data_IF_793158022133
#
_entry.id   IF_793158022133
#
_cell.length_a   1.000
_cell.length_b   1.000
_cell.length_c   1.000
_cell.angle_alpha   90.00
_cell.angle_beta   90.00
_cell.angle_gamma   90.00
#
_symmetry.space_group_name_H-M   'P 1'
#
loop_
_entity.id
_entity.type
_entity.pdbx_description
1 polymer ?
#
# COMPACT_ATOMS: atom_id res chain seq x y z
N UNK A 1 -19.80 98.75 1.26
CA UNK A 1 -18.90 98.11 0.37
C UNK A 1 -18.68 96.82 0.70
N UNK A 2 -18.86 96.04 -0.57
CA UNK A 2 -18.74 94.26 -0.83
C UNK A 2 -17.66 93.92 0.54
N UNK A 3 -18.53 92.75 0.71
CA UNK A 3 -18.07 91.22 1.24
C UNK A 3 -18.87 90.00 0.88
N UNK A 4 -18.01 89.17 0.41
CA UNK A 4 -18.37 87.85 -0.59
C UNK A 4 -19.20 86.53 0.87
N UNK A 5 -19.77 86.12 0.11
CA UNK A 5 -20.07 84.63 0.82
C UNK A 5 -19.88 83.22 0.57
N UNK A 6 -19.21 82.57 0.94
CA UNK A 6 -18.94 80.73 0.71
C UNK A 6 -20.05 80.27 1.13
N UNK A 7 -20.85 79.41 0.82
CA UNK A 7 -21.19 77.91 1.23
C UNK A 7 -21.06 76.38 0.58
N UNK A 8 -20.89 75.87 2.22
CA UNK A 8 -19.96 74.31 1.78
C UNK A 8 -21.54 73.53 1.87
N UNK A 9 -21.42 72.30 0.35
CA UNK A 9 -22.24 71.52 0.34
C UNK A 9 -21.59 69.87 0.84
N UNK A 10 -21.97 69.72 1.31
CA UNK A 10 -21.35 67.76 1.38
C UNK A 10 -22.22 66.83 0.50
N UNK A 11 -21.83 66.41 -0.02
CA UNK A 11 -22.32 64.96 -1.13
C UNK A 11 -22.36 63.50 -0.51
N UNK A 12 -22.98 62.87 -0.09
CA UNK A 12 -22.89 61.38 0.29
C UNK A 12 -23.37 60.68 -0.70
N UNK A 13 -22.87 59.94 -1.70
CA UNK A 13 -23.19 59.05 -2.43
C UNK A 13 -21.71 57.88 -2.16
N UNK A 14 -21.91 56.30 -1.90
CA UNK A 14 -23.45 55.37 -1.95
C UNK A 14 -22.74 54.29 -2.47
N UNK A 15 -22.68 53.52 -1.10
CA UNK A 15 -21.89 51.96 -1.23
C UNK A 15 -22.98 51.38 -1.99
N UNK A 16 -22.76 50.64 -3.26
CA UNK A 16 -23.84 49.28 -3.53
C UNK A 16 -23.58 48.18 -3.13
N UNK A 17 -24.52 47.40 -2.80
CA UNK A 17 -24.68 46.25 -1.74
C UNK A 17 -23.58 45.36 -2.76
N UNK A 18 -22.75 44.25 -2.00
CA UNK A 18 -22.13 43.37 -2.32
C UNK A 18 -22.60 42.24 -1.43
N UNK A 19 -23.60 41.50 -1.22
CA UNK A 19 -24.63 40.72 -0.57
C UNK A 19 -25.24 39.59 -1.76
N UNK A 20 -23.91 38.96 -2.15
CA UNK A 20 -24.46 37.69 -2.38
C UNK A 20 -23.56 36.59 -2.45
N UNK A 21 -22.54 36.70 -1.19
CA UNK A 21 -21.73 35.66 -1.63
C UNK A 21 -22.85 33.87 -0.62
N UNK A 22 -22.37 33.39 -2.03
CA UNK A 22 -23.27 32.20 -1.85
C UNK A 22 -23.12 31.40 -0.65
N UNK A 23 -23.77 30.94 0.10
CA UNK A 23 -24.16 30.42 1.35
C UNK A 23 -23.32 28.60 1.04
N UNK A 24 -22.62 28.19 0.40
CA UNK A 24 -22.22 26.99 0.01
C UNK A 24 -21.88 26.82 1.33
N UNK A 25 -22.18 26.82 2.36
CA UNK A 25 -21.32 25.68 3.48
C UNK A 25 -21.16 24.02 2.95
N UNK A 26 -20.30 23.13 3.31
CA UNK A 26 -19.87 22.06 2.93
C UNK A 26 -20.43 21.25 4.70
N UNK A 27 -21.11 20.28 4.81
CA UNK A 27 -21.63 19.31 5.97
C UNK A 27 -21.15 18.15 5.74
N UNK A 28 -20.71 17.40 6.40
CA UNK A 28 -20.64 16.19 6.44
C UNK A 28 -20.89 15.35 7.69
N UNK A 29 -21.91 14.40 7.36
CA UNK A 29 -22.26 13.15 9.02
C UNK A 29 -21.30 12.54 9.15
N UNK A 30 -21.02 11.94 10.12
CA UNK A 30 -20.40 11.06 10.96
C UNK A 30 -20.54 10.40 12.00
N UNK A 31 -20.45 9.27 12.15
CA UNK A 31 -20.52 8.21 13.53
C UNK A 31 -20.53 8.90 14.81
N UNK A 32 -19.92 9.98 14.73
CA UNK A 32 -19.86 11.11 15.76
C UNK A 32 -20.18 12.54 15.94
N UNK A 33 -20.66 12.77 14.76
CA UNK A 33 -21.91 13.65 15.27
C UNK A 33 -21.40 14.65 13.52
N UNK A 34 -22.44 15.83 13.33
CA UNK A 34 -21.95 16.36 11.96
C UNK A 34 -20.99 17.92 12.03
N UNK A 35 -20.51 17.59 10.97
CA UNK A 35 -18.91 18.18 10.71
C UNK A 35 -19.22 19.71 9.59
N UNK A 36 -19.24 20.82 10.04
CA UNK A 36 -19.16 21.85 9.09
C UNK A 36 -17.32 22.00 8.35
N UNK A 37 -17.44 22.28 7.19
CA UNK A 37 -16.22 22.70 6.39
C UNK A 37 -16.47 24.20 5.44
N UNK A 38 -14.86 24.16 4.93
CA UNK A 38 -15.14 25.15 3.97
C UNK A 38 -14.68 25.38 2.61
N UNK A 39 -14.94 25.55 1.55
CA UNK A 39 -14.50 25.58 0.52
C UNK A 39 -12.85 26.14 0.27
N UNK A 40 -11.80 24.96 -0.09
CA UNK A 40 -10.42 25.94 -1.17
C UNK A 40 -10.13 25.68 -2.29
N UNK A 41 -9.24 26.27 -3.06
CA UNK A 41 -8.95 26.31 -4.29
C UNK A 41 -7.85 25.46 -4.23
N UNK A 42 -7.36 24.50 -5.18
CA UNK A 42 -5.99 23.53 -5.27
C UNK A 42 -5.26 24.41 -6.24
N UNK A 43 -4.38 24.08 -5.97
CA UNK A 43 -2.78 24.96 -7.10
C UNK A 43 -3.04 24.47 -8.60
N UNK A 44 -4.03 24.05 -9.18
CA UNK A 44 -4.76 23.87 -10.41
C UNK A 44 -6.17 24.23 -10.41
N UNK A 45 -6.48 25.20 -9.86
CA UNK A 45 -7.37 26.17 -9.39
C UNK A 45 -9.02 25.05 -9.50
N UNK A 46 -8.91 24.02 -8.76
CA UNK A 46 -10.56 23.19 -8.56
C UNK A 46 -10.77 23.65 -7.32
N UNK A 47 -12.00 23.52 -7.06
CA UNK A 47 -12.34 23.64 -5.77
C UNK A 47 -12.79 22.53 -4.97
N UNK A 48 -12.64 22.92 -3.57
CA UNK A 48 -12.58 21.10 -2.77
C UNK A 48 -13.07 21.30 -1.47
N UNK A 49 -13.97 20.77 -0.85
CA UNK A 49 -13.90 20.98 0.27
C UNK A 49 -12.97 20.19 1.16
N UNK A 50 -13.17 21.36 2.16
CA UNK A 50 -12.05 21.34 3.20
C UNK A 50 -12.77 21.04 5.00
N UNK A 51 -12.22 19.89 5.29
CA UNK A 51 -12.80 19.77 7.10
C UNK A 51 -11.54 20.27 8.07
N UNK A 52 -10.89 21.18 7.93
CA UNK A 52 -10.02 21.54 9.08
C UNK A 52 -10.34 21.85 10.55
N UNK A 53 -9.04 21.48 11.50
CA UNK A 53 -9.37 21.81 12.64
C UNK A 53 -10.23 21.33 13.67
N UNK A 54 -11.09 19.73 13.53
CA UNK A 54 -12.27 18.71 13.66
C UNK A 54 -11.24 18.16 14.99
N UNK A 55 -12.00 18.70 16.12
CA UNK A 55 -11.55 18.17 17.09
C UNK A 55 -11.38 16.68 17.35
N UNK A 56 -10.77 15.97 17.03
CA UNK A 56 -10.75 14.42 17.50
C UNK A 56 -9.99 14.35 19.13
N UNK A 57 -10.57 13.59 19.76
CA UNK A 57 -9.81 13.29 21.35
C UNK A 57 -8.30 13.06 21.01
N UNK A 58 -7.49 13.64 21.90
CA UNK A 58 -6.43 14.07 21.88
C UNK A 58 -5.54 14.63 20.24
N UNK A 59 -5.49 15.67 20.16
CA UNK A 59 -5.18 15.86 19.16
C UNK A 59 -3.81 14.98 18.20
N UNK A 60 -3.63 14.13 17.21
CA UNK A 60 -2.34 13.83 17.38
C UNK A 60 -1.17 14.87 16.54
N UNK A 61 -1.35 15.85 17.70
CA UNK A 61 0.07 16.44 17.16
C UNK A 61 1.25 15.92 17.06
N UNK A 62 2.32 16.40 16.07
CA UNK A 62 3.95 15.57 15.71
C UNK A 62 4.21 14.79 14.22
N UNK A 63 5.04 14.69 14.26
CA UNK A 63 5.41 13.92 12.91
C UNK A 63 4.20 12.41 13.19
N UNK A 64 4.42 11.69 12.31
CA UNK A 64 3.61 10.48 12.18
C UNK A 64 2.28 10.36 12.84
N UNK A 65 1.21 11.83 12.22
CA UNK A 65 -0.10 12.14 12.77
C UNK A 65 -0.70 11.10 12.88
N UNK A 66 -0.94 10.17 12.12
CA UNK A 66 -1.74 8.93 11.48
C UNK A 66 -1.12 7.92 11.23
N UNK A 67 -0.21 7.59 11.66
CA UNK A 67 1.27 6.29 11.69
C UNK A 67 0.84 6.35 13.29
N UNK A 68 0.16 4.85 13.71
CA UNK A 68 -0.28 4.91 15.21
C UNK A 68 1.53 4.55 15.85
N UNK A 69 2.05 3.55 15.13
CA UNK A 69 3.13 2.65 15.27
C UNK A 69 4.42 3.02 14.38
N UNK A 70 5.41 3.56 14.33
CA UNK A 70 6.23 4.25 13.30
C UNK A 70 5.85 4.77 12.36
N UNK A 71 6.30 3.55 10.68
CA UNK A 71 5.36 3.82 9.49
C UNK A 71 4.35 3.28 9.42
N UNK A 72 3.70 2.82 10.45
CA UNK A 72 2.40 1.78 10.34
C UNK A 72 1.05 2.51 10.81
N UNK A 73 0.16 2.28 10.10
CA UNK A 73 -0.26 1.85 9.07
C UNK A 73 0.98 2.93 7.69
N UNK A 74 0.97 2.35 6.47
CA UNK A 74 1.78 2.83 5.77
C UNK A 74 0.69 3.81 4.55
N UNK A 75 -0.35 3.43 4.83
CA UNK A 75 -1.44 3.99 3.68
C UNK A 75 -2.50 4.72 4.48
N UNK A 76 -2.12 5.77 4.95
CA UNK A 76 -3.04 6.81 5.76
C UNK A 76 -4.01 6.89 5.01
N UNK A 77 -3.58 7.79 3.69
CA UNK A 77 -4.60 8.10 2.53
C UNK A 77 -4.18 7.49 1.76
N UNK A 78 -5.58 6.45 0.86
CA UNK A 78 -5.56 5.41 0.01
C UNK A 78 -6.38 5.80 -1.05
N UNK A 79 -6.49 5.34 -2.15
CA UNK A 79 -8.02 4.85 -3.13
C UNK A 79 -9.14 5.09 -2.36
N UNK A 80 -10.08 5.22 -2.41
CA UNK A 80 -11.50 4.90 -2.03
C UNK A 80 -12.72 4.90 -2.89
N UNK A 81 -13.52 4.32 -2.90
CA UNK A 81 -15.15 4.30 -3.70
C UNK A 81 -14.85 5.75 -3.31
N UNK A 82 -15.19 6.13 -4.88
CA UNK A 82 -16.22 7.85 -5.19
C UNK A 82 -17.43 8.00 -4.78
N UNK A 83 -17.82 8.84 -4.23
CA UNK A 83 -18.97 9.47 -4.18
C UNK A 83 -19.87 9.66 -6.06
N UNK A 84 -20.81 9.29 -6.49
CA UNK A 84 -21.00 9.37 -7.46
C UNK A 84 -20.57 10.96 -7.92
N UNK A 85 -20.28 11.23 -9.15
CA UNK A 85 -20.33 12.57 -9.97
C UNK A 85 -19.45 12.09 -10.94
N UNK A 86 -19.63 13.35 -12.70
CA UNK A 86 -18.77 12.87 -14.13
C UNK A 86 -17.69 12.50 -13.93
N UNK A 87 -17.30 13.09 -12.82
CA UNK A 87 -15.53 13.03 -12.93
C UNK A 87 -15.14 11.54 -11.77
N UNK A 88 -15.82 11.28 -11.71
CA UNK A 88 -15.40 10.13 -10.67
C UNK A 88 -14.59 8.79 -11.20
N UNK A 89 -13.81 8.42 -10.57
CA UNK A 89 -12.85 7.47 -11.07
C UNK A 89 -12.65 6.18 -10.43
N UNK A 90 -13.11 5.73 -9.32
CA UNK A 90 -13.32 4.75 -8.65
C UNK A 90 -14.54 4.71 -8.19
N UNK A 91 -15.30 4.49 -8.90
CA UNK A 91 -17.28 4.64 -8.51
C UNK A 91 -17.77 3.32 -7.53
N UNK A 92 -16.40 1.73 -7.64
CA UNK A 92 -17.08 0.75 -7.16
C UNK A 92 -15.91 0.10 -6.52
N UNK A 93 -15.62 -0.81 -5.91
CA UNK A 93 -14.74 -1.18 -4.90
C UNK A 93 -13.36 -2.41 -6.37
N UNK A 94 -12.87 -2.46 -6.15
CA UNK A 94 -11.69 -3.60 -6.86
C UNK A 94 -12.25 -4.33 -7.32
N UNK A 95 -12.60 -5.44 -6.41
CA UNK A 95 -13.02 -6.83 -6.35
C UNK A 95 -14.52 -6.74 -7.06
N UNK A 96 -15.49 -5.94 -6.64
CA UNK A 96 -16.66 -5.77 -7.31
C UNK A 96 -16.01 -5.49 -8.98
N UNK A 97 -15.37 -5.09 -9.69
CA UNK A 97 -15.00 -4.43 -11.00
C UNK A 97 -14.46 -5.80 -11.54
N UNK A 98 -13.68 -6.52 -10.76
CA UNK A 98 -13.03 -7.70 -11.12
C UNK A 98 -13.64 -8.69 -10.88
N UNK A 99 -14.61 -9.29 -10.64
CA UNK A 99 -16.41 -10.31 -10.57
C UNK A 99 -17.42 -9.72 -11.15
N UNK A 100 -17.62 -8.57 -11.57
CA UNK A 100 -18.29 -8.39 -12.71
C UNK A 100 -18.13 -9.08 -13.59
N UNK A 101 -16.73 -9.39 -14.11
CA UNK A 101 -15.72 -9.05 -15.74
C UNK A 101 -15.32 -7.55 -16.22
N UNK A 102 -15.71 -6.48 -15.23
CA UNK A 102 -15.51 -5.26 -16.30
C UNK A 102 -14.25 -5.03 -15.96
N UNK A 103 -13.15 -5.27 -14.99
CA UNK A 103 -11.53 -5.00 -15.65
C UNK A 103 -11.28 -5.38 -17.11
N UNK A 104 -10.40 -4.42 -17.47
CA UNK A 104 -9.91 -4.83 -18.48
C UNK A 104 -9.37 -5.88 -18.81
N UNK A 105 -9.68 -6.48 -19.75
CA UNK A 105 -8.82 -7.78 -20.44
C UNK A 105 -7.46 -7.85 -21.09
N UNK A 106 -6.74 -7.70 -20.60
CA UNK A 106 -5.50 -7.03 -20.99
C UNK A 106 -4.33 -8.33 -20.64
N UNK A 107 -3.40 -8.66 -20.88
CA UNK A 107 -2.59 -9.02 -20.23
C UNK A 107 -1.86 -8.72 -19.06
N UNK A 108 -1.44 -9.71 -18.29
CA UNK A 108 -0.99 -8.93 -16.74
C UNK A 108 0.20 -10.25 -16.33
N UNK A 109 1.25 -9.37 -15.77
CA UNK A 109 2.56 -9.60 -15.02
C UNK A 109 2.29 -9.59 -14.07
N UNK A 110 1.89 -10.27 -12.83
CA UNK A 110 2.16 -9.32 -11.41
C UNK A 110 3.52 -10.72 -10.55
N UNK A 111 3.74 -9.86 -9.42
CA UNK A 111 4.91 -10.70 -8.42
C UNK A 111 4.96 -10.04 -7.09
N UNK A 112 5.68 -10.80 -6.27
CA UNK A 112 6.00 -10.68 -5.03
C UNK A 112 7.76 -10.81 -4.80
N UNK A 113 8.30 -10.18 -4.16
CA UNK A 113 9.63 -10.83 -3.81
C UNK A 113 9.17 -11.67 -2.09
N UNK A 114 10.52 -12.33 -1.65
CA UNK A 114 10.29 -13.87 -0.79
C UNK A 114 10.37 -12.83 0.40
N UNK A 115 10.57 -11.50 0.97
CA UNK A 115 10.36 -10.62 2.18
C UNK A 115 9.51 -9.83 2.24
N UNK A 116 8.63 -9.90 1.53
CA UNK A 116 7.70 -8.24 1.09
C UNK A 116 7.50 -7.74 2.75
N UNK A 117 7.73 -8.17 3.54
CA UNK A 117 7.01 -7.19 4.80
C UNK A 117 8.28 -6.41 5.24
N UNK A 118 9.40 -6.53 4.63
CA UNK A 118 10.51 -5.53 5.13
C UNK A 118 10.43 -4.14 4.69
N UNK A 119 9.37 -4.23 3.95
CA UNK A 119 9.38 -2.92 3.16
C UNK A 119 9.00 -1.69 4.75
N UNK A 120 7.82 -2.49 5.27
CA UNK A 120 7.32 -2.31 6.93
C UNK A 120 8.15 -2.14 8.14
N UNK A 121 8.63 -3.44 8.01
CA UNK A 121 9.51 -3.99 9.20
C UNK A 121 10.83 -3.45 9.21
N UNK A 122 11.18 -3.22 8.11
CA UNK A 122 12.84 -2.90 8.21
C UNK A 122 13.19 -1.59 9.14
N UNK A 123 12.47 -1.04 9.54
CA UNK A 123 12.61 0.45 10.55
C UNK A 123 12.88 -0.22 11.60
N UNK A 124 12.46 -1.46 12.10
CA UNK A 124 12.23 -1.78 13.73
C UNK A 124 13.28 -3.13 13.54
N UNK A 125 13.33 -3.64 12.59
CA UNK A 125 13.84 -5.59 12.51
C UNK A 125 15.39 -5.45 13.09
N UNK A 126 16.37 -4.06 13.52
CA UNK A 126 17.91 -4.25 14.30
C UNK A 126 17.47 -3.71 15.49
N UNK A 127 16.53 -3.23 15.40
CA UNK A 127 16.38 -2.58 17.21
C UNK A 127 15.90 -3.06 18.23
N UNK A 128 16.25 -3.60 18.87
CA UNK A 128 16.19 -4.54 20.24
C UNK A 128 14.92 -3.73 21.16
N UNK A 129 14.91 -2.17 21.41
CA UNK A 129 14.02 -1.06 21.47
C UNK A 129 12.94 -1.37 21.80
N UNK A 130 12.84 -1.45 20.00
CA UNK A 130 11.36 -1.21 18.85
C UNK A 130 11.12 -2.68 19.38
N UNK A 131 11.65 -3.28 19.32
CA UNK A 131 11.03 -4.65 19.42
C UNK A 131 10.46 -5.32 20.48
N UNK A 132 11.13 -4.80 21.54
CA UNK A 132 10.75 -5.44 22.85
C UNK A 132 9.20 -4.48 22.89
N UNK A 133 9.06 -3.03 22.48
CA UNK A 133 7.81 -2.09 22.75
C UNK A 133 6.76 -3.00 21.89
N UNK A 134 7.40 -3.69 20.69
CA UNK A 134 6.54 -4.48 19.52
C UNK A 134 5.79 -5.80 20.43
N UNK A 135 6.89 -6.43 21.43
CA UNK A 135 6.31 -8.05 21.81
C UNK A 135 5.67 -7.50 23.01
N UNK A 136 5.91 -6.50 23.87
CA UNK A 136 4.99 -6.27 24.87
C UNK A 136 3.64 -5.28 24.99
N UNK A 137 3.57 -5.11 23.38
CA UNK A 137 2.28 -3.98 23.35
C UNK A 137 1.30 -4.06 22.09
N UNK A 138 1.23 -5.57 21.87
CA UNK A 138 1.32 -6.58 20.84
C UNK A 138 -0.30 -6.33 20.22
N UNK A 139 -1.26 -6.23 21.28
CA UNK A 139 -2.63 -6.21 21.09
C UNK A 139 -3.00 -4.63 20.43
N UNK A 140 -2.45 -4.09 20.94
CA UNK A 140 -2.55 -2.58 20.57
C UNK A 140 -2.05 -2.32 19.30
N UNK A 141 -1.04 -2.75 18.77
CA UNK A 141 -0.07 -2.25 17.86
C UNK A 141 -0.05 -3.15 16.56
N UNK A 142 -0.88 -4.63 16.78
CA UNK A 142 -1.05 -5.14 15.29
C UNK A 142 -2.37 -5.30 14.57
N UNK A 143 -3.05 -4.21 14.36
CA UNK A 143 -4.25 -3.53 14.33
C UNK A 143 -4.17 -3.13 13.06
N UNK A 144 -2.51 -2.18 13.41
CA UNK A 144 -2.03 -1.05 13.07
C UNK A 144 -1.28 -1.45 11.72
N UNK A 145 -0.03 -2.01 12.78
CA UNK A 145 0.75 -3.40 12.22
C UNK A 145 0.57 -3.90 10.52
N UNK A 146 -0.65 -4.70 11.01
CA UNK A 146 -1.07 -5.90 9.74
C UNK A 146 -2.32 -5.07 9.39
N UNK A 147 -2.92 -3.93 9.40
CA UNK A 147 -4.10 -3.67 8.70
C UNK A 147 -5.30 -3.83 8.66
N UNK A 148 -5.60 -4.05 9.96
CA UNK A 148 -7.26 -4.55 9.94
C UNK A 148 -7.88 -3.88 11.12
N UNK A 149 -7.18 -2.72 11.65
CA UNK A 149 -8.11 -1.49 12.64
C UNK A 149 -9.41 -1.05 12.20
N UNK A 150 -9.47 -1.23 10.73
CA UNK A 150 -11.10 -0.55 10.42
C UNK A 150 -11.93 -1.72 9.80
N UNK A 151 -10.97 -3.53 9.90
CA UNK A 151 -12.01 -4.07 8.96
C UNK A 151 -12.13 -5.50 9.80
N UNK A 152 -11.59 -5.26 11.44
CA UNK A 152 -11.93 -6.06 12.58
C UNK A 152 -13.19 -4.77 13.75
N UNK A 153 -14.03 -5.72 13.84
CA UNK A 153 -14.66 -4.69 15.15
C UNK A 153 -13.84 -4.94 17.08
N UNK A 154 -13.56 -3.40 17.05
CA UNK A 154 -13.03 -3.78 18.41
C UNK A 154 -13.19 -4.71 19.23
N UNK A 155 -13.98 -5.40 19.99
CA UNK A 155 -14.19 -5.97 20.77
C UNK A 155 -13.06 -7.16 20.33
N UNK A 156 -13.13 -7.70 18.18
CA UNK A 156 -12.73 -8.94 18.31
C UNK A 156 -10.96 -8.59 17.82
N UNK A 157 -10.33 -7.46 17.90
CA UNK A 157 -9.40 -7.23 17.74
C UNK A 157 -8.04 -8.12 18.48
N UNK A 158 -8.46 -7.52 19.42
CA UNK A 158 -7.48 -8.46 20.50
C UNK A 158 -7.33 -9.54 20.51
N UNK A 159 -8.57 -10.49 19.76
CA UNK A 159 -8.32 -12.07 20.02
C UNK A 159 -7.94 -12.12 18.41
N UNK A 160 -8.10 -11.37 17.25
CA UNK A 160 -7.73 -11.38 16.54
C UNK A 160 -6.20 -11.15 16.52
N UNK A 161 -5.48 -10.52 16.53
CA UNK A 161 -4.13 -10.27 17.36
C UNK A 161 -3.32 -11.46 17.70
N UNK A 162 -3.86 -12.24 18.85
CA UNK A 162 -3.49 -13.24 19.24
C UNK A 162 -3.36 -14.65 19.05
N UNK A 163 -4.20 -14.77 17.30
CA UNK A 163 -4.60 -15.52 16.61
C UNK A 163 -3.46 -16.13 15.77
N UNK A 164 -3.05 -14.66 15.12
CA UNK A 164 -2.31 -13.99 14.60
C UNK A 164 -0.83 -14.63 15.07
N UNK A 165 -0.64 -13.78 16.37
CA UNK A 165 1.02 -13.90 16.86
C UNK A 165 0.97 -15.61 17.39
N UNK A 166 0.09 -15.81 17.59
CA UNK A 166 0.12 -17.66 17.55
C UNK A 166 0.22 -18.43 16.33
N UNK A 167 -0.05 -18.11 15.58
CA UNK A 167 0.19 -18.81 13.98
C UNK A 167 1.36 -18.93 13.51
N UNK A 168 1.94 -17.50 13.79
CA UNK A 168 3.60 -17.27 13.12
C UNK A 168 4.52 -17.35 14.02
N UNK A 169 4.34 -16.91 15.47
CA UNK A 169 5.67 -17.33 16.44
C UNK A 169 5.13 -18.49 17.69
N UNK A 170 3.80 -19.14 17.61
CA UNK A 170 3.89 -20.14 18.81
C UNK A 170 4.05 -19.23 20.12
N UNK A 171 4.79 -19.22 20.98
CA UNK A 171 4.68 -18.77 22.36
C UNK A 171 6.07 -18.06 22.21
N UNK A 172 6.47 -17.67 21.29
CA UNK A 172 7.92 -17.13 20.76
C UNK A 172 8.12 -15.68 21.49
N UNK A 173 8.84 -15.06 21.71
CA UNK A 173 8.98 -13.41 22.32
C UNK A 173 9.15 -13.06 20.67
N UNK A 174 9.17 -11.94 20.50
CA UNK A 174 8.97 -11.10 19.17
C UNK A 174 10.54 -10.11 20.24
N UNK A 175 11.58 -10.75 19.47
CA UNK A 175 13.18 -10.47 19.25
C UNK A 175 13.98 -10.57 18.82
N UNK A 176 15.70 -10.40 18.63
CA UNK A 176 16.39 -10.43 17.50
C UNK A 176 16.68 -11.38 16.87
N UNK A 177 15.57 -13.09 17.03
CA UNK A 177 16.00 -14.17 16.71
C UNK A 177 14.83 -14.52 16.81
N UNK A 178 13.31 -13.82 16.31
CA UNK A 178 12.13 -14.13 16.21
C UNK A 178 11.91 -13.35 14.69
N UNK A 179 12.24 -12.39 14.14
CA UNK A 179 12.25 -11.73 13.27
C UNK A 179 11.90 -12.20 11.89
N UNK A 180 12.51 -13.20 11.38
CA UNK A 180 12.10 -13.82 9.87
C UNK A 180 10.67 -13.91 10.09
N UNK A 181 10.05 -15.15 11.12
CA UNK A 181 8.64 -15.27 11.21
C UNK A 181 7.48 -13.73 11.38
N UNK A 182 7.83 -13.03 11.83
CA UNK A 182 7.72 -11.23 11.85
C UNK A 182 7.63 -10.72 10.50
N UNK A 183 8.95 -10.62 9.80
CA UNK A 183 9.05 -10.10 8.44
C UNK A 183 7.59 -10.99 7.15
N UNK A 184 7.42 -12.41 7.53
CA UNK A 184 7.03 -13.52 6.73
C UNK A 184 5.52 -13.22 7.10
N UNK A 185 4.75 -12.69 8.58
CA UNK A 185 3.48 -12.45 8.85
C UNK A 185 3.00 -11.42 7.99
N UNK A 186 4.00 -10.14 8.31
CA UNK A 186 3.53 -9.18 7.59
C UNK A 186 4.08 -9.06 5.63
N UNK A 187 4.74 -10.12 5.48
CA UNK A 187 5.13 -10.16 3.89
C UNK A 187 3.52 -10.58 3.26
N UNK A 188 3.26 -11.43 3.58
CA UNK A 188 2.07 -12.21 3.82
C UNK A 188 0.54 -11.63 3.97
N UNK A 189 0.49 -11.48 5.11
CA UNK A 189 -0.78 -9.79 5.58
C UNK A 189 -0.80 -8.99 3.71
N UNK A 190 0.03 -8.12 4.33
CA UNK A 190 -0.20 -6.79 3.41
C UNK A 190 0.37 -7.31 1.95
N UNK A 191 1.47 -8.16 1.07
CA UNK A 191 1.58 -8.36 0.03
C UNK A 191 0.36 -9.96 -0.07
N UNK A 192 1.37 -10.94 -0.21
CA UNK A 192 1.77 -12.27 -0.81
C UNK A 192 0.03 -12.45 -0.60
N UNK A 193 -0.56 -12.90 0.29
CA UNK A 193 -1.97 -13.42 0.34
C UNK A 193 -2.80 -12.56 -0.75
N UNK A 194 -3.48 -11.01 -0.69
CA UNK A 194 -3.69 -10.66 -1.66
C UNK A 194 -3.27 -10.69 -3.16
N UNK A 195 -1.98 -10.62 -3.08
CA UNK A 195 -1.42 -10.86 -4.82
C UNK A 195 -2.01 -12.22 -5.56
N UNK A 196 -1.81 -13.86 -4.60
CA UNK A 196 -2.10 -14.56 -5.13
C UNK A 196 -4.42 -14.66 -5.12
N UNK A 197 -4.58 -14.27 -4.72
CA UNK A 197 -6.34 -14.00 -4.77
C UNK A 197 -6.26 -13.12 -6.05
N UNK A 198 -5.89 -11.66 -5.91
CA UNK A 198 -5.97 -10.64 -7.16
C UNK A 198 -5.25 -11.70 -8.76
N UNK A 199 -4.66 -12.26 -8.78
CA UNK A 199 -3.78 -12.92 -9.85
C UNK A 199 -5.11 -13.97 -10.25
N UNK A 200 -5.02 -14.82 -9.55
CA UNK A 200 -5.96 -15.80 -9.44
C UNK A 200 -7.25 -15.50 -10.41
N UNK A 201 -8.06 -14.36 -9.60
CA UNK A 201 -9.53 -13.62 -9.86
C UNK A 201 -9.80 -12.81 -11.34
N UNK A 202 -8.45 -12.33 -11.79
CA UNK A 202 -8.30 -12.04 -12.96
C UNK A 202 -7.78 -12.92 -14.00
N UNK A 203 -7.53 -13.92 -13.66
CA UNK A 203 -6.93 -15.18 -14.52
C UNK A 203 -8.09 -15.66 -14.34
N UNK A 204 -9.36 -15.40 -14.10
CA UNK A 204 -10.47 -16.51 -14.44
C UNK A 204 -11.30 -15.94 -14.94
N UNK A 205 -11.60 -14.44 -14.91
CA UNK A 205 -12.94 -13.40 -15.00
C UNK A 205 -12.37 -13.04 -16.56
N UNK A 206 -10.91 -12.68 -16.83
CA UNK A 206 -10.26 -12.60 -18.53
C UNK A 206 -9.48 -13.58 -19.50
N UNK A 207 -9.34 -13.30 -20.25
CA UNK A 207 -9.26 -14.57 -21.30
C UNK A 207 -7.71 -14.56 -21.73
N UNK A 208 -6.91 -13.36 -21.94
CA UNK A 208 -5.70 -12.75 -21.33
C UNK A 208 -4.77 -13.42 -20.75
N UNK A 209 -3.56 -13.71 -20.69
CA UNK A 209 -2.77 -14.79 -19.98
C UNK A 209 -2.94 -13.03 -18.91
N UNK A 210 -1.88 -14.11 -17.79
CA UNK A 210 -1.85 -13.79 -16.81
C UNK A 210 -0.41 -14.56 -16.12
N UNK A 211 0.51 -14.21 -15.60
CA UNK A 211 1.88 -14.83 -15.39
C UNK A 211 2.22 -14.35 -14.00
N UNK A 212 2.35 -14.81 -13.19
CA UNK A 212 2.76 -14.75 -11.61
C UNK A 212 4.37 -15.14 -11.77
N UNK A 213 5.26 -14.31 -10.68
CA UNK A 213 6.62 -14.98 -10.20
C UNK A 213 6.86 -13.93 -8.55
N UNK A 214 7.73 -14.87 -7.98
CA UNK A 214 8.58 -14.95 -6.14
C UNK A 214 9.60 -14.91 -6.77
N UNK A 215 10.21 -13.60 -7.00
CA UNK A 215 11.13 -13.41 -6.77
C UNK A 215 12.83 -13.35 -5.27
N UNK A 216 13.11 -14.18 -5.59
CA UNK A 216 14.00 -14.24 -4.08
C UNK A 216 15.75 -13.68 -4.46
N UNK A 217 15.96 -13.58 -5.36
CA UNK A 217 17.34 -12.89 -5.37
C UNK A 217 17.78 -11.51 -4.77
N UNK A 218 18.33 -11.42 -3.86
CA UNK A 218 18.81 -10.37 -3.30
C UNK A 218 20.51 -9.91 -3.84
N UNK A 219 20.21 -8.56 -4.46
CA UNK A 219 21.28 -7.77 -5.25
C UNK A 219 22.36 -7.37 -4.28
N UNK A 220 23.55 -6.72 -4.69
CA UNK A 220 24.53 -5.94 -3.35
C UNK A 220 23.74 -5.23 -2.36
N UNK A 221 22.45 -4.69 -3.07
CA UNK A 221 21.89 -3.16 -2.21
C UNK A 221 20.65 -3.61 -2.14
N UNK A 222 20.09 -3.99 -0.43
CA UNK A 222 18.57 -3.88 -0.31
C UNK A 222 17.78 -2.57 -0.17
N UNK A 223 16.42 -2.28 -0.53
CA UNK A 223 15.53 -1.47 0.19
C UNK A 223 15.91 -1.71 1.64
N UNK A 224 16.03 -3.01 2.22
CA UNK A 224 15.92 -2.65 4.07
C UNK A 224 17.29 -2.34 4.62
N UNK A 225 18.42 -2.38 4.15
CA UNK A 225 19.81 -1.93 4.03
C UNK A 225 19.45 -0.40 4.42
N UNK A 226 18.62 0.74 3.69
CA UNK A 226 18.76 1.83 3.85
C UNK A 226 17.49 2.09 5.11
N UNK A 227 16.43 1.22 5.33
CA UNK A 227 15.48 1.08 5.80
C UNK A 227 15.49 0.90 7.85
N UNK A 228 16.33 -0.06 7.77
CA UNK A 228 16.93 -0.47 8.83
C UNK A 228 18.02 -0.04 9.51
N UNK A 229 19.07 0.71 8.96
CA UNK A 229 20.26 1.67 8.97
C UNK A 229 21.47 0.43 8.99
N UNK A 230 21.17 -0.75 9.00
CA UNK A 230 22.00 -1.83 8.74
C UNK A 230 22.44 -2.74 7.47
N UNK A 231 23.36 -3.37 7.38
CA UNK A 231 24.10 -4.11 6.00
C UNK A 231 23.36 -6.04 6.53
N UNK A 232 22.76 -5.88 7.87
CA UNK A 232 22.42 -7.16 8.01
C UNK A 232 21.34 -7.86 6.72
N UNK A 233 21.90 -8.87 6.50
CA UNK A 233 20.80 -9.58 5.43
C UNK A 233 19.85 -9.77 6.10
N UNK A 234 18.24 -9.52 5.93
CA UNK A 234 17.02 -10.16 6.37
C UNK A 234 16.23 -10.84 5.30
N UNK A 235 16.70 -10.49 3.88
CA UNK A 235 16.14 -11.40 2.68
C UNK A 235 15.70 -10.46 1.88
N UNK A 236 14.85 -10.36 0.80
CA UNK A 236 14.73 -9.66 -0.20
C UNK A 236 13.57 -8.61 0.13
N UNK A 237 13.27 -7.33 0.39
CA UNK A 237 12.90 -6.55 0.78
C UNK A 237 11.99 -6.27 -0.70
N UNK A 238 10.45 -5.24 -0.15
CA UNK A 238 9.62 -4.94 -0.69
C UNK A 238 10.95 -3.54 -2.26
N UNK A 239 10.76 -3.82 -3.37
CA UNK A 239 11.07 -3.25 -4.77
C UNK A 239 12.52 -3.65 -4.91
N UNK A 240 13.28 -5.08 -4.30
CA UNK A 240 14.61 -5.33 -4.35
C UNK A 240 14.72 -5.85 -5.92
N UNK A 241 13.38 -6.14 -6.30
CA UNK A 241 13.11 -6.77 -7.89
C UNK A 241 13.51 -5.59 -8.82
N UNK A 242 13.46 -4.47 -8.79
CA UNK A 242 12.88 -3.63 -9.20
C UNK A 242 14.93 -2.51 -9.45
N UNK A 243 15.40 -2.57 -8.34
CA UNK A 243 16.81 -2.01 -8.13
C UNK A 243 17.56 -2.22 -9.12
N UNK A 244 17.61 -3.31 -9.72
CA UNK A 244 19.09 -3.44 -10.91
C UNK A 244 18.06 -3.02 -12.07
N UNK A 245 16.93 -2.51 -12.40
CA UNK A 245 16.31 -2.27 -13.30
C UNK A 245 16.21 -0.68 -13.92
N UNK A 246 15.89 -0.23 -12.82
CA UNK A 246 15.89 1.13 -12.85
C UNK A 246 17.07 1.88 -11.60
N UNK A 247 17.65 3.04 -12.60
CA UNK A 247 18.48 3.44 -12.27
C UNK A 247 18.19 4.62 -10.84
N UNK A 248 18.35 4.39 -9.39
CA UNK A 248 18.52 4.69 -8.14
C UNK A 248 19.58 5.45 -7.74
N UNK A 249 19.71 5.95 -6.69
CA UNK A 249 21.06 6.40 -6.07
C UNK A 249 22.01 5.23 -5.25
N UNK A 250 20.79 4.08 -5.16
CA UNK A 250 21.74 2.73 -4.59
C UNK A 250 22.20 1.89 -5.60
N UNK A 251 21.86 2.30 -6.62
CA UNK A 251 22.12 1.20 -8.09
C UNK A 251 23.13 1.20 -8.58
N UNK A 252 24.60 1.03 -7.90
CA UNK A 252 25.62 0.36 -8.37
C UNK A 252 25.77 -0.87 -8.52
N UNK A 253 25.84 -1.42 -9.74
CA UNK A 253 25.46 -2.49 -10.25
C UNK A 253 27.25 -3.13 -10.24
N UNK A 254 27.93 -4.03 -9.48
CA UNK A 254 29.20 -3.89 -9.95
C UNK A 254 29.50 -5.25 -9.65
N UNK A 255 28.80 -6.37 -8.87
CA UNK A 255 28.70 -7.43 -9.07
C UNK A 255 28.63 -8.54 -9.76
N UNK A 256 28.89 -9.26 -10.87
CA UNK A 256 29.23 -10.03 -12.18
C UNK A 256 27.48 -11.02 -11.52
N UNK A 257 27.28 -11.07 -10.26
CA UNK A 257 25.98 -11.98 -10.28
C UNK A 257 24.68 -10.96 -10.17
N UNK A 258 24.94 -9.75 -9.89
CA UNK A 258 24.09 -8.75 -10.10
C UNK A 258 23.99 -7.92 -11.50
N UNK A 259 24.58 -8.19 -12.49
CA UNK A 259 24.96 -7.59 -13.78
C UNK A 259 24.00 -8.99 -14.46
N UNK A 260 24.41 -9.79 -14.17
CA UNK A 260 23.66 -10.98 -15.11
C UNK A 260 22.09 -11.33 -14.56
N UNK A 261 21.75 -10.70 -13.38
CA UNK A 261 20.45 -10.57 -12.50
C UNK A 261 19.97 -9.58 -13.51
N UNK A 262 20.95 -8.09 -13.63
CA UNK A 262 20.07 -7.31 -14.60
C UNK A 262 20.04 -7.32 -15.97
N UNK A 263 20.55 -8.23 -16.59
CA UNK A 263 20.34 -8.52 -17.83
C UNK A 263 18.92 -9.13 -18.00
N UNK A 264 18.66 -10.13 -17.38
CA UNK A 264 17.20 -11.28 -17.26
C UNK A 264 16.09 -10.13 -16.92
N UNK A 265 16.36 -9.41 -15.97
CA UNK A 265 15.38 -8.53 -15.75
C UNK A 265 15.31 -7.60 -16.94
N UNK A 266 16.04 -7.10 -17.32
CA UNK A 266 15.78 -6.11 -18.66
C UNK A 266 15.51 -6.69 -19.82
N UNK A 267 15.77 -8.29 -20.29
CA UNK A 267 14.96 -8.63 -21.26
C UNK A 267 13.74 -9.05 -20.74
N UNK A 268 13.39 -9.56 -19.81
CA UNK A 268 12.13 -9.67 -19.07
C UNK A 268 11.07 -8.25 -18.95
N UNK A 269 11.18 -7.27 -18.98
CA UNK A 269 10.44 -5.42 -19.14
C UNK A 269 10.44 -5.67 -20.49
N UNK A 270 11.62 -5.61 -21.51
CA UNK A 270 11.64 -5.56 -22.93
C UNK A 270 10.98 -6.39 -23.55
N UNK A 271 10.98 -7.53 -23.29
CA UNK A 271 10.44 -8.52 -24.24
C UNK A 271 8.93 -8.60 -23.94
N UNK A 272 8.41 -8.15 -23.06
CA UNK A 272 7.11 -8.15 -22.33
C UNK A 272 6.72 -6.80 -23.17
N UNK A 273 6.80 -5.36 -23.54
CA UNK A 273 7.00 -4.02 -23.46
C UNK A 273 6.63 -4.30 -25.33
N UNK A 274 7.82 -5.36 -25.91
CA UNK A 274 8.04 -5.48 -27.48
C UNK A 274 6.94 -6.42 -27.90
N UNK A 275 6.91 -7.41 -27.56
CA UNK A 275 6.46 -9.01 -27.75
C UNK A 275 4.75 -9.07 -27.12
N UNK A 276 4.61 -8.47 -26.12
CA UNK A 276 3.34 -9.19 -25.45
C UNK A 276 3.57 -10.59 -24.47
N UNK A 277 5.16 -10.93 -25.00
CA UNK A 277 5.21 -12.30 -23.82
C UNK A 277 6.60 -11.96 -23.08
N UNK A 278 6.65 -12.09 -22.24
CA UNK A 278 8.00 -12.01 -20.73
C UNK A 278 8.61 -13.06 -21.66
N UNK A 279 10.07 -12.82 -21.37
CA UNK A 279 10.97 -13.78 -21.08
C UNK A 279 11.74 -13.80 -20.27
N UNK A 280 12.03 -14.88 -19.46
CA UNK A 280 12.99 -14.64 -18.27
C UNK A 280 14.40 -16.09 -18.08
N UNK A 281 15.34 -15.26 -18.67
CA UNK A 281 16.67 -16.30 -19.00
C UNK A 281 16.60 -17.41 -20.02
N UNK A 282 16.10 -18.52 -19.80
CA UNK A 282 15.28 -20.08 -20.73
C UNK A 282 14.59 -20.34 -20.11
N UNK A 283 13.45 -19.50 -18.89
CA UNK A 283 12.94 -20.66 -18.36
C UNK A 283 11.58 -20.59 -19.45
N UNK A 284 10.76 -21.25 -19.48
CA UNK A 284 9.26 -21.57 -19.73
C UNK A 284 8.13 -21.04 -18.92
N UNK A 285 7.54 -20.16 -19.30
CA UNK A 285 6.75 -19.36 -18.13
C UNK A 285 5.15 -19.30 -18.83
N UNK A 286 4.44 -20.19 -18.08
CA UNK A 286 3.35 -20.86 -18.81
C UNK A 286 1.86 -19.61 -17.99
N UNK A 287 1.10 -19.07 -18.69
CA UNK A 287 0.44 -18.50 -17.80
C UNK A 287 -0.39 -18.94 -16.45
N UNK A 288 -0.62 -18.74 -15.81
CA UNK A 288 -1.23 -18.93 -14.44
C UNK A 288 -3.01 -19.99 -14.44
N UNK A 289 -2.91 -21.00 -14.55
CA UNK A 289 -4.55 -21.50 -14.50
C UNK A 289 -5.06 -21.49 -13.19
N UNK A 290 -5.82 -20.60 -13.04
CA UNK A 290 -6.68 -19.98 -11.71
C UNK A 290 -7.38 -21.08 -10.88
N UNK A 291 -8.20 -22.03 -11.94
CA UNK A 291 -8.52 -23.66 -11.30
C UNK A 291 -7.62 -24.75 -10.87
N UNK A 292 -6.20 -24.31 -10.44
CA UNK A 292 -5.47 -25.39 -9.90
C UNK A 292 -5.73 -25.28 -8.21
N UNK A 293 -5.40 -26.37 -8.16
CA UNK A 293 -5.15 -25.96 -6.17
C UNK A 293 -3.49 -25.61 -5.62
N UNK A 294 -3.06 -26.00 -6.52
CA UNK A 294 -1.50 -24.77 -5.80
C UNK A 294 -1.46 -23.63 -6.75
N UNK A 295 -1.02 -23.06 -5.93
CA UNK A 295 -0.37 -21.82 -7.10
C UNK A 295 0.53 -21.49 -7.47
N UNK A 296 1.00 -21.36 -8.99
CA UNK A 296 2.35 -21.52 -9.36
C UNK A 296 2.97 -20.68 -9.87
N UNK A 297 3.64 -20.21 -9.76
CA UNK A 297 4.86 -19.03 -10.06
C UNK A 297 5.84 -19.05 -10.33
N UNK A 298 7.05 -18.74 -11.44
CA UNK A 298 8.20 -18.89 -11.88
C UNK A 298 8.98 -17.97 -10.43
N UNK A 299 9.86 -18.89 -10.19
CA UNK A 299 10.51 -18.56 -9.08
C UNK A 299 12.46 -18.52 -9.24
N UNK A 300 12.23 -16.81 -9.13
CA UNK A 300 13.36 -16.52 -9.62
C UNK A 300 14.51 -15.78 -8.57
N UNK A 301 15.15 -17.67 -8.34
CA UNK A 301 16.22 -17.37 -7.08
C UNK A 301 17.72 -16.80 -7.73
N UNK A 302 18.36 -17.24 -8.51
CA UNK A 302 19.28 -16.16 -9.19
C UNK A 302 19.36 -16.55 -10.31
N UNK A 303 20.37 -15.69 -10.99
CA UNK A 303 20.67 -15.94 -12.68
C UNK A 303 20.84 -17.39 -13.08
N UNK A 304 21.27 -18.21 -12.50
CA UNK A 304 21.10 -19.35 -12.83
C UNK A 304 20.37 -20.17 -12.43
N UNK A 305 19.19 -20.43 -11.49
CA UNK A 305 18.14 -21.31 -11.15
C UNK A 305 16.69 -20.24 -11.19
N UNK A 306 16.01 -20.60 -12.58
CA UNK A 306 15.01 -20.02 -12.73
C UNK A 306 13.72 -20.73 -13.11
N UNK A 307 12.82 -21.05 -12.50
CA UNK A 307 12.19 -22.40 -12.79
C UNK A 307 10.52 -22.03 -12.20
N UNK A 308 9.66 -22.63 -12.71
CA UNK A 308 8.30 -22.88 -12.19
C UNK A 308 8.37 -23.62 -10.87
N UNK A 309 7.63 -22.75 -9.93
CA UNK A 309 7.35 -23.99 -8.35
C UNK A 309 6.27 -23.83 -7.90
N UNK A 310 5.56 -24.40 -7.57
CA UNK A 310 4.01 -24.73 -6.50
C UNK A 310 4.19 -24.35 -5.35
N UNK A 311 2.95 -23.79 -4.73
CA UNK A 311 2.50 -24.32 -2.96
C UNK A 311 0.59 -24.12 -3.42
N UNK A 312 0.59 -25.02 -2.32
CA UNK A 312 -0.80 -25.46 -2.32
C UNK A 312 -1.62 -24.06 -1.43
N UNK A 313 -0.49 -23.53 -0.58
CA UNK A 313 -0.77 -22.78 0.86
C UNK A 313 0.01 -21.53 0.77
N UNK A 314 0.47 -21.06 -0.71
CA UNK A 314 1.21 -19.63 -0.71
C UNK A 314 0.51 -18.59 -0.06
N UNK A 315 1.48 -18.24 0.66
CA UNK A 315 1.36 -17.12 1.72
C UNK A 315 0.52 -17.37 2.54
N UNK A 316 0.65 -18.69 2.98
CA UNK A 316 -0.33 -19.17 4.37
C UNK A 316 -2.17 -18.70 4.08
N UNK A 317 -2.71 -18.68 2.63
CA UNK A 317 -3.56 -18.33 2.14
C UNK A 317 -4.85 -18.73 3.03
N UNK A 318 -4.91 -20.59 3.78
CA UNK A 318 -5.93 -20.73 4.24
C UNK A 318 -5.93 -20.25 5.70
N UNK A 319 -4.70 -19.31 6.12
CA UNK A 319 -5.00 -18.75 7.49
C UNK A 319 -5.46 -17.61 7.35
N UNK A 320 -5.29 -16.36 6.52
CA UNK A 320 -5.60 -15.49 6.09
C UNK A 320 -6.75 -15.44 5.73
N UNK A 321 -7.36 -16.56 4.89
CA UNK A 321 -9.04 -16.51 4.30
C UNK A 321 -9.86 -17.27 5.85
N UNK A 322 -9.36 -17.88 6.80
CA UNK A 322 -9.86 -18.03 8.35
C UNK A 322 -10.15 -16.66 8.84
N UNK A 323 -10.29 -15.71 8.81
CA UNK A 323 -10.17 -14.49 9.58
C UNK A 323 -10.87 -13.51 8.62
N UNK A 324 -11.63 -12.98 9.15
CA UNK A 324 -13.32 -12.59 8.51
C UNK A 324 -12.83 -10.72 8.35
N UNK A 325 -11.95 -10.53 7.59
CA UNK A 325 -11.93 -9.29 7.54
C UNK A 325 -12.60 -8.73 6.60
N UNK A 326 -12.95 -7.46 7.04
CA UNK A 326 -14.59 -6.21 6.43
C UNK A 326 -13.96 -5.44 5.58
N UNK A 327 -13.00 -6.04 4.27
CA UNK A 327 -11.71 -5.24 3.93
C UNK A 327 -12.60 -4.64 2.62
N UNK A 328 -13.87 -4.48 2.43
CA UNK A 328 -14.66 -4.31 1.22
C UNK A 328 -15.89 -3.23 1.14
N UNK A 329 -16.08 -3.00 2.89
CA UNK A 329 -16.92 -1.88 3.10
C UNK A 329 -16.87 -0.15 2.08
#
# INVERSE_FOLDING_TARGET
MFAVKVSVTLFLLGFLDSSLQNDRIPWVSTSLGTIQGYYKISRQGREYEAFEGIPYGQPPVGELRFQYWLFNPFSVFGPVVEKHGPDAFITRSPIDVINSGEAYDVPWISGVVSEEGLYTSAEFVANNTLLKHLNDNWDDIAPYLLDFNDTIPLNEKKQVAEKIRKHYLGSEPIDSNSMMPVIHMMGDRLFAHNFERAARLQARKNKSPVWTYLYSYRSMYSLSDTLSGTTRNFGVSHSDDTFLVIDTRTSSVTRPSDVQMQQILLDFYTSYAIDGKPRVGNAVWPSLNPNDKDFHYLHITNPRTIKMESNSDFAQRSFWTSINFDENK
#
